data_IF_403475617432
#
_entry.id   IF_403475617432
#
_cell.length_a   1.000
_cell.length_b   1.000
_cell.length_c   1.000
_cell.angle_alpha   90.00
_cell.angle_beta   90.00
_cell.angle_gamma   90.00
#
_symmetry.space_group_name_H-M   'P 1'
#
loop_
_entity.id
_entity.type
_entity.pdbx_description
1 polymer ?
#
# COMPACT_ATOMS: atom_id res chain seq x y z
N UNK A 1 31.84 -3.49 -9.60
CA UNK A 1 31.26 -3.19 -8.21
C UNK A 1 30.83 -1.74 -7.92
N UNK A 2 30.12 -1.26 -7.60
CA UNK A 2 29.81 0.12 -7.19
C UNK A 2 30.45 0.25 -5.88
N UNK A 3 31.40 0.72 -5.36
CA UNK A 3 31.50 1.57 -4.34
C UNK A 3 31.07 2.87 -3.76
N UNK A 4 30.29 2.65 -2.67
CA UNK A 4 29.50 3.92 -1.84
C UNK A 4 30.31 4.78 -1.05
N UNK A 5 30.73 5.79 -1.74
CA UNK A 5 31.26 7.03 -0.44
C UNK A 5 30.80 7.10 0.98
N UNK A 6 30.99 6.84 2.03
CA UNK A 6 31.23 7.53 2.80
C UNK A 6 30.15 9.09 2.93
N UNK A 7 29.05 9.19 3.43
CA UNK A 7 27.87 10.61 3.70
C UNK A 7 28.71 11.38 4.56
N UNK A 8 29.25 12.61 3.90
CA UNK A 8 30.06 13.66 4.04
C UNK A 8 29.07 14.07 5.42
N UNK A 9 29.77 14.45 6.72
CA UNK A 9 28.35 14.94 7.94
C UNK A 9 29.14 16.08 8.45
N UNK A 10 28.43 17.28 8.10
CA UNK A 10 29.09 18.89 8.71
C UNK A 10 28.24 19.41 9.63
N UNK A 11 27.05 18.72 9.54
CA UNK A 11 25.77 19.57 11.17
C UNK A 11 26.30 18.25 11.93
N UNK A 12 25.55 18.91 13.07
CA UNK A 12 25.37 18.00 14.11
C UNK A 12 24.06 17.14 13.75
N UNK A 13 23.12 18.00 13.65
CA UNK A 13 21.49 17.44 12.88
C UNK A 13 22.36 15.75 11.88
N UNK A 14 23.00 15.83 10.84
CA UNK A 14 23.71 14.82 10.07
C UNK A 14 24.44 13.76 10.81
N UNK A 15 24.97 13.99 11.79
CA UNK A 15 25.81 13.02 12.72
C UNK A 15 24.58 12.38 13.46
N UNK A 16 23.38 12.93 13.80
CA UNK A 16 22.39 12.44 14.36
C UNK A 16 21.64 11.01 13.26
N UNK A 17 21.46 12.35 12.57
CA UNK A 17 20.44 11.41 11.29
C UNK A 17 21.49 10.40 10.74
N UNK A 18 22.72 10.43 10.36
CA UNK A 18 23.24 8.92 10.66
C UNK A 18 23.12 7.95 11.43
N UNK A 19 23.50 8.27 12.41
CA UNK A 19 23.02 7.31 13.85
C UNK A 19 21.97 6.74 13.85
N UNK A 20 20.44 7.61 13.52
CA UNK A 20 19.24 6.91 13.85
C UNK A 20 19.24 6.23 12.25
N UNK A 21 19.92 6.35 11.32
CA UNK A 21 19.42 5.51 9.82
C UNK A 21 19.44 4.41 10.24
N UNK A 22 21.01 3.62 11.30
CA UNK A 22 20.82 2.21 11.56
C UNK A 22 19.54 1.91 12.13
N UNK A 23 19.37 2.61 12.66
CA UNK A 23 18.04 2.20 13.63
C UNK A 23 16.85 2.13 13.03
N UNK A 24 16.61 2.97 12.14
CA UNK A 24 15.52 2.98 11.18
C UNK A 24 15.89 1.78 10.29
N UNK A 25 17.24 1.33 9.67
CA UNK A 25 17.12 0.03 9.19
C UNK A 25 16.76 -1.04 10.01
N UNK A 26 16.65 -1.27 11.20
CA UNK A 26 16.41 -2.49 11.96
C UNK A 26 15.38 -2.42 11.89
N UNK A 27 14.32 -1.15 12.12
CA UNK A 27 12.60 -1.57 12.35
C UNK A 27 12.70 -2.11 10.86
N UNK A 28 12.84 -1.66 9.39
CA UNK A 28 12.56 -1.83 8.48
C UNK A 28 13.00 -3.27 7.83
N UNK A 29 13.99 -3.88 8.82
CA UNK A 29 14.51 -5.48 8.26
C UNK A 29 13.51 -5.99 9.29
N UNK A 30 12.84 -6.04 10.34
CA UNK A 30 12.50 -6.88 11.68
C UNK A 30 10.88 -6.55 11.04
N UNK A 31 10.46 -5.41 10.44
CA UNK A 31 8.87 -5.22 10.20
C UNK A 31 8.08 -6.41 9.97
N UNK A 32 8.70 -7.24 8.78
CA UNK A 32 7.88 -8.43 8.55
C UNK A 32 7.58 -9.18 9.25
N UNK A 33 8.56 -9.50 10.32
CA UNK A 33 8.68 -10.78 11.15
C UNK A 33 7.78 -10.00 12.12
N UNK A 34 7.42 -8.69 12.75
CA UNK A 34 6.83 -8.33 13.38
C UNK A 34 5.66 -8.11 13.19
N UNK A 35 5.42 -8.13 11.96
CA UNK A 35 3.78 -8.24 11.46
C UNK A 35 3.27 -9.77 11.23
N UNK A 36 4.00 -10.55 10.92
CA UNK A 36 3.88 -12.15 11.18
C UNK A 36 3.66 -12.35 12.78
N UNK A 37 4.37 -11.82 13.45
CA UNK A 37 4.40 -12.31 15.09
C UNK A 37 2.82 -11.74 15.26
N UNK A 38 2.66 -10.21 15.21
CA UNK A 38 1.73 -9.65 15.46
C UNK A 38 -0.19 -10.60 14.84
N UNK A 39 -0.33 -10.98 13.81
CA UNK A 39 -1.02 -11.83 12.90
C UNK A 39 -0.88 -13.24 13.60
N UNK A 40 -0.19 -13.58 14.05
CA UNK A 40 0.09 -14.86 14.77
C UNK A 40 -0.63 -15.20 16.11
N UNK A 41 -0.41 -14.30 16.90
CA UNK A 41 -0.94 -13.76 18.35
C UNK A 41 -3.08 -13.61 18.27
N UNK A 42 -3.14 -12.54 17.19
CA UNK A 42 -4.78 -12.34 16.76
C UNK A 42 -5.54 -13.74 16.17
N UNK A 43 -4.36 -14.58 15.58
CA UNK A 43 -5.25 -15.94 15.29
C UNK A 43 -5.17 -16.53 16.54
N UNK A 44 -4.67 -16.39 17.29
CA UNK A 44 -4.61 -17.11 18.44
C UNK A 44 -5.71 -16.82 19.52
N UNK A 45 -5.81 -15.56 19.68
CA UNK A 45 -6.92 -15.08 20.02
C UNK A 45 -8.97 -15.38 19.36
N UNK A 46 -8.28 -16.24 18.76
CA UNK A 46 -9.76 -17.11 18.24
C UNK A 46 -11.26 -16.12 18.22
N UNK A 47 -12.04 -16.25 17.40
CA UNK A 47 -13.49 -16.21 17.43
C UNK A 47 -14.18 -15.04 18.17
N UNK A 48 -13.56 -13.99 17.91
CA UNK A 48 -13.70 -12.48 18.77
C UNK A 48 -15.89 -12.85 18.53
N UNK A 49 -16.22 -13.49 19.46
CA UNK A 49 -17.43 -13.32 20.00
C UNK A 49 -18.64 -12.34 19.25
N UNK A 50 -19.18 -12.57 17.84
CA UNK A 50 -20.54 -12.10 17.14
C UNK A 50 -21.41 -11.43 18.12
N UNK A 51 -21.02 -10.08 18.35
CA UNK A 51 -21.58 -8.79 19.06
C UNK A 51 -22.92 -8.73 18.36
N UNK A 52 -24.16 -8.20 18.68
CA UNK A 52 -25.33 -7.61 18.01
C UNK A 52 -25.08 -6.43 17.22
N UNK A 53 -24.11 -5.91 16.88
CA UNK A 53 -23.26 -4.91 15.89
C UNK A 53 -23.12 -5.08 14.42
N UNK A 54 -23.47 -5.99 14.20
CA UNK A 54 -22.58 -6.60 12.79
C UNK A 54 -23.82 -6.41 11.67
N UNK A 55 -25.22 -6.17 12.10
CA UNK A 55 -26.32 -6.26 11.32
C UNK A 55 -26.06 -5.27 10.08
N UNK A 56 -25.14 -3.99 10.98
CA UNK A 56 -25.23 -2.35 10.11
C UNK A 56 -23.91 -2.65 8.90
N UNK A 57 -23.15 -3.70 9.56
CA UNK A 57 -21.95 -3.81 8.64
C UNK A 57 -21.80 -3.64 6.89
N UNK A 58 -20.85 -3.23 6.15
CA UNK A 58 -21.16 -3.02 4.43
C UNK A 58 -19.79 -3.95 4.19
N UNK A 59 -20.57 -4.78 3.42
CA UNK A 59 -19.37 -5.64 2.95
C UNK A 59 -18.84 -4.62 1.88
N UNK A 60 -17.13 -5.41 2.20
CA UNK A 60 -16.01 -4.68 1.24
C UNK A 60 -15.74 -5.30 -0.67
N UNK A 61 -16.89 -6.59 -0.46
CA UNK A 61 -16.93 -6.48 -2.08
C UNK A 61 -16.82 -5.50 -3.08
N UNK A 62 -17.43 -4.60 -2.65
CA UNK A 62 -18.43 -3.93 -4.08
C UNK A 62 -17.27 -2.75 -4.27
N UNK A 63 -16.50 -2.52 -3.19
CA UNK A 63 -15.19 -1.65 -3.14
C UNK A 63 -13.90 -2.30 -3.65
N UNK A 64 -13.93 -3.29 -4.25
CA UNK A 64 -12.69 -4.01 -5.52
C UNK A 64 -12.51 -2.92 -6.76
N UNK A 65 -11.14 -2.31 -6.55
CA UNK A 65 -10.81 -1.75 -7.85
C UNK A 65 -9.91 -2.76 -8.46
N UNK A 66 -9.83 -2.78 -9.78
CA UNK A 66 -8.72 -3.15 -10.61
C UNK A 66 -8.33 -2.47 -11.40
N UNK A 67 -6.86 -2.09 -11.66
CA UNK A 67 -6.77 -1.14 -13.03
C UNK A 67 -5.17 -1.94 -13.49
N UNK A 68 -5.15 -2.07 -14.75
CA UNK A 68 -3.97 -2.27 -15.49
C UNK A 68 -3.14 -1.23 -15.76
N UNK A 69 -1.77 -1.16 -16.13
CA UNK A 69 -1.04 0.21 -16.76
C UNK A 69 -0.14 -0.51 -16.96
N UNK A 70 0.19 -0.42 -18.52
CA UNK A 70 1.46 -0.62 -19.52
C UNK A 70 2.74 0.29 -18.64
N UNK A 71 3.75 -0.20 -19.01
CA UNK A 71 5.13 0.66 -18.24
C UNK A 71 5.59 0.83 -19.70
N UNK A 72 5.35 2.23 -20.02
CA UNK A 72 5.84 2.82 -20.76
C UNK A 72 7.50 3.51 -20.47
N UNK A 73 8.35 3.95 -21.54
CA UNK A 73 9.43 4.76 -21.71
C UNK A 73 9.52 5.46 -20.90
N UNK A 74 8.40 6.81 -20.57
CA UNK A 74 8.59 7.82 -19.36
C UNK A 74 8.49 7.20 -18.16
N UNK A 75 7.86 6.17 -18.02
CA UNK A 75 7.80 5.25 -16.54
C UNK A 75 9.00 4.98 -15.71
N UNK A 76 10.09 4.71 -16.63
CA UNK A 76 10.95 3.67 -16.33
C UNK A 76 12.67 4.59 -16.85
N UNK A 77 13.68 4.44 -15.88
CA UNK A 77 14.84 5.03 -16.00
C UNK A 77 15.33 4.24 -17.49
N UNK A 78 17.07 5.15 -17.61
CA UNK A 78 17.37 4.91 -19.14
C UNK A 78 17.47 3.54 -18.84
N UNK A 79 17.73 2.39 -17.91
CA UNK A 79 17.95 1.16 -18.15
C UNK A 79 16.58 0.29 -18.05
N UNK A 80 15.49 0.94 -18.42
CA UNK A 80 14.32 0.00 -18.70
C UNK A 80 13.57 0.05 -17.41
N UNK A 81 14.53 0.27 -16.40
CA UNK A 81 13.41 0.09 -14.90
C UNK A 81 13.03 0.90 -14.63
N UNK A 82 11.38 0.37 -14.32
CA UNK A 82 10.31 1.09 -13.84
C UNK A 82 10.53 1.60 -12.35
N UNK A 83 10.24 3.34 -12.42
CA UNK A 83 10.23 4.00 -11.15
C UNK A 83 9.35 3.84 -10.33
N UNK A 84 9.70 3.26 -8.66
CA UNK A 84 8.75 2.88 -8.01
C UNK A 84 8.15 3.91 -7.33
N UNK A 85 8.58 5.48 -7.76
CA UNK A 85 7.62 6.18 -7.67
C UNK A 85 6.65 6.19 -8.57
N UNK A 86 6.40 5.76 -9.74
CA UNK A 86 5.23 5.90 -10.78
C UNK A 86 4.35 4.57 -10.49
N UNK A 87 4.58 3.83 -9.38
CA UNK A 87 4.41 2.85 -9.61
C UNK A 87 3.21 3.23 -7.98
N UNK A 88 3.44 3.70 -7.11
CA UNK A 88 3.43 4.57 -6.06
C UNK A 88 1.82 5.05 -6.36
N UNK A 89 2.20 6.28 -7.29
CA UNK A 89 1.15 7.38 -8.27
C UNK A 89 -0.12 6.09 -8.76
N UNK A 90 -0.19 5.22 -9.33
CA UNK A 90 -0.88 4.17 -9.95
C UNK A 90 -1.51 3.58 -8.70
N UNK A 91 -0.98 3.17 -7.79
CA UNK A 91 -1.67 2.43 -6.66
C UNK A 91 -2.75 3.58 -5.55
N UNK A 92 -2.07 4.80 -5.29
CA UNK A 92 -2.42 5.67 -4.80
C UNK A 92 -4.29 6.12 -5.33
N UNK A 93 -3.71 6.09 -6.93
CA UNK A 93 -5.24 6.69 -7.68
C UNK A 93 -6.20 5.30 -7.46
N UNK A 94 -5.68 4.02 -7.75
CA UNK A 94 -6.37 2.81 -7.69
C UNK A 94 -7.42 2.71 -5.99
N UNK A 95 -6.58 2.77 -5.44
CA UNK A 95 -6.56 2.75 -3.85
C UNK A 95 -7.83 3.96 -3.29
N UNK A 96 -7.35 5.12 -4.24
CA UNK A 96 -8.15 6.05 -3.58
C UNK A 96 -9.93 5.74 -4.51
N UNK A 97 -10.13 5.33 -5.49
CA UNK A 97 -11.20 4.86 -5.87
C UNK A 97 -11.64 4.02 -5.49
N UNK A 98 -11.22 2.83 -4.51
CA UNK A 98 -12.00 1.63 -3.53
C UNK A 98 -12.18 2.32 -2.24
N UNK A 99 -11.45 3.69 -1.73
CA UNK A 99 -12.02 4.24 -0.58
C UNK A 99 -13.01 4.90 -1.06
N UNK A 100 -13.52 5.85 -2.28
CA UNK A 100 -14.80 6.84 -2.75
C UNK A 100 -15.73 5.54 -2.93
N UNK A 101 -15.81 4.77 -2.98
CA UNK A 101 -16.82 3.00 -3.38
C UNK A 101 -17.68 3.37 -2.01
N UNK A 102 -16.75 3.47 -1.25
CA UNK A 102 -17.12 2.93 0.58
C UNK A 102 -17.83 4.41 1.06
N UNK A 103 -17.15 5.32 0.70
CA UNK A 103 -17.66 6.87 1.23
C UNK A 103 -18.12 7.33 0.81
N UNK A 104 -18.37 7.62 -0.84
CA UNK A 104 -19.76 8.10 -1.84
C UNK A 104 -19.33 9.61 -1.68
N UNK A 105 -17.49 9.82 -1.25
CA UNK A 105 -17.20 11.26 -0.76
C UNK A 105 -15.73 11.47 -1.38
N UNK A 106 -15.04 12.37 -1.47
CA UNK A 106 -13.72 12.44 -1.90
C UNK A 106 -12.48 12.81 -1.09
N UNK A 107 -12.17 10.87 -0.75
CA UNK A 107 -10.75 10.57 0.46
C UNK A 107 -10.08 11.51 -0.41
N UNK A 108 -8.75 11.83 0.98
CA UNK A 108 -7.79 12.02 0.94
C UNK A 108 -6.82 11.63 2.14
N UNK A 109 -5.72 11.10 1.20
CA UNK A 109 -4.54 10.28 1.53
C UNK A 109 -4.19 11.34 3.04
N UNK A 110 -3.90 10.00 3.84
CA UNK A 110 -2.93 10.82 5.30
C UNK A 110 -2.45 9.62 5.72
N UNK A 111 -2.06 8.29 5.38
CA UNK A 111 -0.73 8.23 4.96
C UNK A 111 -0.75 7.02 4.20
N UNK A 112 0.47 5.97 4.31
CA UNK A 112 1.05 5.30 3.67
C UNK A 112 1.58 4.05 4.24
N UNK A 113 1.54 3.09 4.99
CA UNK A 113 2.16 2.17 5.65
C UNK A 113 3.48 1.97 5.11
N UNK A 114 4.42 1.33 5.51
CA UNK A 114 5.93 1.01 5.13
C UNK A 114 5.60 -0.27 4.35
N UNK A 115 5.93 -0.63 3.65
CA UNK A 115 6.45 -1.36 2.48
C UNK A 115 7.85 -1.62 1.78
N UNK A 116 7.92 -3.03 0.97
CA UNK A 116 9.22 -3.17 0.12
C UNK A 116 8.57 -3.20 -1.53
N UNK A 117 9.73 -3.06 -2.22
CA UNK A 117 9.35 -3.63 -3.27
C UNK A 117 10.07 -4.92 -3.62
N UNK A 118 9.70 -6.52 -3.62
CA UNK A 118 10.06 -7.35 -3.71
C UNK A 118 10.75 -8.28 -4.99
N UNK A 119 9.94 -7.38 -6.25
CA UNK A 119 10.64 -7.62 -7.73
C UNK A 119 10.70 -5.96 -8.10
N UNK A 120 11.22 -6.33 -9.36
CA UNK A 120 11.69 -5.36 -10.38
C UNK A 120 10.65 -5.52 -11.17
N UNK A 121 10.26 -4.11 -12.32
CA UNK A 121 9.51 -4.45 -13.36
C UNK A 121 10.57 -3.08 -14.35
N UNK A 122 9.90 -3.46 -15.81
CA UNK A 122 10.79 -3.02 -16.83
C UNK A 122 9.71 -2.63 -17.99
N UNK A 123 10.64 -1.50 -19.23
CA UNK A 123 9.29 -1.55 -19.40
C UNK A 123 8.61 -2.51 -20.73
N UNK A 124 7.60 -2.29 -21.06
CA UNK A 124 6.79 -3.73 -21.65
C UNK A 124 5.80 -4.41 -20.56
N UNK A 125 6.51 -4.19 -19.31
CA UNK A 125 5.37 -5.10 -18.37
C UNK A 125 4.38 -4.38 -18.09
N UNK A 126 2.87 -5.07 -18.04
CA UNK A 126 1.64 -5.01 -17.15
C UNK A 126 1.63 -5.05 -15.94
N UNK A 127 1.42 -3.74 -15.28
CA UNK A 127 1.26 -3.36 -13.71
C UNK A 127 -0.10 -3.92 -13.65
N UNK A 128 -1.13 -4.81 -12.76
CA UNK A 128 -1.55 -4.98 -12.55
C UNK A 128 -2.28 -4.38 -11.10
N UNK A 129 -2.82 -3.66 -10.42
CA UNK A 129 -3.20 -3.20 -9.39
C UNK A 129 -4.89 -3.94 -8.89
N UNK A 130 -5.08 -4.48 -7.72
CA UNK A 130 -5.87 -4.95 -7.38
C UNK A 130 -5.54 -4.09 -5.63
N UNK A 131 -7.24 -3.37 -5.43
CA UNK A 131 -7.39 -2.80 -4.69
C UNK A 131 -8.53 -3.23 -4.32
N UNK A 132 -8.92 -3.03 -2.52
CA UNK A 132 -9.91 -3.52 -1.87
C UNK A 132 -9.85 -2.55 -0.50
N UNK A 133 -11.26 -1.97 0.24
CA UNK A 133 -11.15 -1.73 1.45
C UNK A 133 -10.74 -3.08 2.64
N UNK A 134 -9.94 -3.11 3.74
CA UNK A 134 -9.74 -3.94 4.18
C UNK A 134 -10.43 -4.13 5.60
N UNK A 135 -10.27 -2.16 5.62
CA UNK A 135 -11.28 -2.01 7.66
C UNK A 135 -11.31 -0.67 7.55
N UNK A 136 -12.21 -0.71 8.36
CA UNK A 136 -12.34 0.98 8.90
C UNK A 136 -12.36 1.67 10.95
N UNK A 137 -11.74 2.81 10.71
CA UNK A 137 -11.61 3.08 12.01
C UNK A 137 -12.10 4.56 12.13
N UNK A 138 -13.35 4.70 12.69
CA UNK A 138 -13.89 5.56 13.36
C UNK A 138 -13.93 7.03 12.04
N UNK A 139 -13.10 7.55 12.00
CA UNK A 139 -12.65 8.45 10.60
C UNK A 139 -11.77 8.58 9.47
N UNK A 140 -11.39 7.19 9.97
CA UNK A 140 -10.37 6.32 8.44
C UNK A 140 -10.39 5.28 7.89
N UNK A 141 -10.50 5.25 6.28
CA UNK A 141 -10.25 3.39 5.66
C UNK A 141 -9.02 3.24 5.74
N UNK A 142 -8.72 2.08 5.45
CA UNK A 142 -7.73 1.28 5.25
C UNK A 142 -7.86 0.72 3.77
N UNK A 143 -7.29 0.93 2.99
CA UNK A 143 -7.10 0.36 1.57
C UNK A 143 -6.01 -0.51 1.16
N UNK A 144 -5.98 -1.79 1.27
CA UNK A 144 -5.11 -2.54 0.59
C UNK A 144 -4.68 -2.61 -1.01
N UNK A 145 -3.82 -2.81 -1.50
CA UNK A 145 -3.37 -2.55 -2.97
C UNK A 145 -2.34 -3.50 -2.68
N UNK A 146 -2.85 -5.07 -4.17
CA UNK A 146 -1.31 -5.41 -4.49
C UNK A 146 -1.17 -5.70 -6.29
N UNK A 147 0.17 -5.25 -6.16
CA UNK A 147 0.76 -4.79 -7.37
C UNK A 147 1.74 -6.10 -7.97
N UNK A 148 1.15 -6.49 -9.48
CA UNK A 148 1.45 -7.59 -9.43
C UNK A 148 1.98 -7.58 -11.17
N UNK A 149 3.18 -7.73 -11.69
CA UNK A 149 3.61 -7.53 -13.00
C UNK A 149 3.88 -8.94 -14.00
N UNK A 150 3.39 -8.63 -15.52
CA UNK A 150 3.58 -9.36 -16.15
C UNK A 150 4.62 -9.22 -17.34
N UNK A 151 5.62 -9.60 -17.89
CA UNK A 151 5.70 -9.40 -19.08
C UNK A 151 4.89 -10.06 -19.91
N UNK A 152 5.37 -10.04 -21.71
CA UNK A 152 4.76 -10.85 -22.32
C UNK A 152 4.13 -11.84 -22.58
N UNK A 153 5.43 -12.67 -22.12
CA UNK A 153 5.12 -14.21 -21.59
C UNK A 153 4.27 -14.36 -20.63
N UNK A 154 4.40 -13.95 -19.49
CA UNK A 154 4.00 -14.15 -17.85
C UNK A 154 2.89 -14.02 -18.02
N UNK A 155 2.06 -12.93 -19.14
CA UNK A 155 0.55 -12.45 -18.83
C UNK A 155 -0.11 -13.68 -20.13
N UNK A 156 0.41 -14.54 -20.86
CA UNK A 156 -0.68 -15.58 -21.41
C UNK A 156 -0.06 -16.77 -20.37
N UNK A 157 0.98 -16.91 -20.17
CA UNK A 157 0.59 -18.17 -18.51
C UNK A 157 0.56 -17.82 -17.55
N UNK A 158 -0.14 -16.59 -17.28
CA UNK A 158 -0.90 -15.91 -16.11
C UNK A 158 0.09 -16.52 -14.43
N UNK A 159 1.35 -16.19 -15.27
CA UNK A 159 2.65 -16.19 -13.74
C UNK A 159 2.72 -14.82 -13.59
N UNK A 160 2.14 -14.19 -12.63
CA UNK A 160 2.44 -12.80 -11.71
C UNK A 160 3.84 -12.86 -11.61
N UNK A 161 4.65 -11.52 -11.45
CA UNK A 161 6.05 -11.20 -10.65
C UNK A 161 4.84 -10.39 -9.45
N UNK A 162 4.72 -10.70 -8.02
CA UNK A 162 4.42 -10.14 -7.00
C UNK A 162 5.67 -9.05 -6.99
N UNK A 163 5.30 -7.20 -7.26
CA UNK A 163 6.24 -6.32 -6.84
C UNK A 163 6.06 -5.69 -5.65
N UNK A 164 5.07 -5.36 -5.10
CA UNK A 164 4.57 -5.23 -3.58
C UNK A 164 3.14 -5.33 -3.14
N UNK A 165 2.98 -5.29 -1.90
CA UNK A 165 1.36 -4.66 -1.54
C UNK A 165 1.54 -3.50 -0.48
N UNK A 166 0.56 -2.41 -0.71
CA UNK A 166 1.04 -1.57 0.53
C UNK A 166 -0.72 -1.33 1.17
N UNK A 167 -0.74 -0.59 2.21
CA UNK A 167 -2.13 -0.45 2.66
C UNK A 167 -1.51 1.25 2.85
N UNK A 168 -2.93 1.38 2.54
CA UNK A 168 -3.19 3.47 2.57
C UNK A 168 -4.04 3.53 3.31
N UNK A 169 -4.11 4.78 3.68
CA UNK A 169 -4.93 5.39 5.44
C UNK A 169 -5.41 6.73 5.04
N UNK A 170 -7.09 6.71 4.31
CA UNK A 170 -7.74 7.83 3.63
C UNK A 170 -8.67 8.09 5.33
N UNK A 171 -8.56 9.18 4.99
CA UNK A 171 -9.98 9.83 5.41
C UNK A 171 -10.52 11.32 4.44
N UNK A 172 -12.14 11.55 4.90
CA UNK A 172 -12.92 11.87 4.00
C UNK A 172 -13.90 12.63 4.59
N UNK A 173 -14.15 14.02 3.76
CA UNK A 173 -14.84 14.93 4.45
C UNK A 173 -16.32 14.96 4.00
N UNK A 174 -17.37 15.34 4.70
CA UNK A 174 -18.71 15.53 4.49
C UNK A 174 -19.32 16.85 3.46
N UNK A 175 -20.32 16.95 2.97
CA UNK A 175 -20.70 17.77 2.86
C UNK A 175 -20.37 19.48 3.72
N UNK A 176 -20.23 19.25 5.09
CA UNK A 176 -20.59 20.63 5.28
C UNK A 176 -18.81 20.77 5.86
N UNK A 177 -17.82 20.02 5.41
CA UNK A 177 -16.24 19.91 5.59
C UNK A 177 -15.57 19.62 6.90
N UNK A 178 -17.46 18.75 7.53
CA UNK A 178 -16.49 17.52 8.69
C UNK A 178 -15.64 16.46 8.37
N UNK A 179 -15.47 15.79 9.47
CA UNK A 179 -14.77 14.28 9.05
C UNK A 179 -15.83 13.32 8.82
N UNK A 180 -16.15 12.93 7.96
CA UNK A 180 -17.04 12.14 7.58
C UNK A 180 -16.44 10.63 9.04
N UNK A 181 -17.75 9.67 9.39
CA UNK A 181 -17.52 8.66 9.92
C UNK A 181 -17.39 7.93 8.71
N UNK A 182 -16.97 6.61 9.11
CA UNK A 182 -17.12 5.80 8.00
C UNK A 182 -18.03 4.60 8.78
N UNK A 183 -18.71 3.88 7.61
CA UNK A 183 -19.14 2.85 8.58
C UNK A 183 -19.09 1.04 8.66
N UNK A 184 -18.81 1.11 9.60
CA UNK A 184 -17.90 -0.12 9.87
C UNK A 184 -18.52 -1.85 8.74
N UNK A 185 -17.35 -2.10 8.29
CA UNK A 185 -16.73 -3.18 7.16
C UNK A 185 -16.81 -4.05 8.07
N UNK A 186 -17.70 -5.52 6.98
CA UNK A 186 -17.19 -6.35 6.64
C UNK A 186 -16.53 -7.39 5.65
N UNK A 187 -15.04 -7.67 6.40
CA UNK A 187 -14.61 -8.35 5.03
C UNK A 187 -14.89 -9.17 4.30
#
# INVERSE_FOLDING_TARGET
QVELKPVQLLSAEDHLEHSLAIERRRIRLGYVQVFQKLMQESNKEGDFSLSREEKDAVSTEQTHVQSTELVLPPHANHHGNTFGGQIMAWMQTVASISASRLCRSHPVLKAVNMFKFWGPSFVGDRLVFNAIVNNTFHNSVEVGVRVEAYNCEEWIQDQPRHINSAFLIFSALDDKGELLTFPRVKP
#
